data_IF_851421884523
#
_entry.id   IF_851421884523
#
_cell.length_a   1.000
_cell.length_b   1.000
_cell.length_c   1.000
_cell.angle_alpha   90.00
_cell.angle_beta   90.00
_cell.angle_gamma   90.00
#
_symmetry.space_group_name_H-M   'P 1'
#
loop_
_entity.id
_entity.type
_entity.pdbx_description
1 polymer ?
#
# COMPACT_ATOMS: atom_id res chain seq x y z
N UNK A 1 0.00 13.59 0.31
CA UNK A 1 0.32 12.62 -0.87
C UNK A 1 0.38 13.17 -1.96
N UNK A 2 1.21 13.40 -2.52
CA UNK A 2 1.69 13.79 -4.39
C UNK A 2 0.92 12.85 -4.70
N UNK A 3 0.13 13.29 -5.98
CA UNK A 3 -1.03 12.20 -7.32
C UNK A 3 -0.58 12.17 -8.45
N UNK A 4 -0.29 11.35 -9.09
CA UNK A 4 -0.37 10.58 -10.31
C UNK A 4 -1.82 10.35 -11.51
N UNK A 5 -1.92 11.03 -11.90
CA UNK A 5 -2.95 9.66 -13.41
C UNK A 5 -1.84 8.60 -13.83
N UNK A 6 -2.50 7.36 -13.41
CA UNK A 6 -1.97 5.92 -13.98
C UNK A 6 -2.33 5.97 -15.03
N UNK A 7 -1.57 6.37 -16.36
CA UNK A 7 -1.22 6.00 -17.41
C UNK A 7 -2.84 6.28 -18.33
N UNK A 8 -3.28 5.40 -18.80
CA UNK A 8 -4.74 6.20 -19.65
C UNK A 8 -6.40 5.50 -18.98
N UNK A 9 -5.95 5.27 -17.45
CA UNK A 9 -6.92 4.66 -16.87
C UNK A 9 -7.74 5.79 -16.41
N UNK A 10 -7.11 7.37 -16.53
CA UNK A 10 -7.69 8.30 -15.65
C UNK A 10 -7.75 8.02 -14.38
N UNK A 11 -7.23 7.24 -13.32
CA UNK A 11 -7.26 6.97 -12.27
C UNK A 11 -6.16 7.99 -11.24
N UNK A 12 -6.57 8.65 -10.52
CA UNK A 12 -5.43 9.53 -9.92
C UNK A 12 -5.10 8.64 -8.32
N UNK A 13 -3.62 8.58 -8.38
CA UNK A 13 -2.98 7.61 -7.40
C UNK A 13 -1.68 8.46 -6.42
N UNK A 14 -1.42 7.89 -5.78
CA UNK A 14 0.02 7.93 -4.86
C UNK A 14 1.11 7.92 -5.47
N UNK A 15 1.83 8.79 -5.43
CA UNK A 15 3.43 8.79 -6.10
C UNK A 15 4.02 7.14 -5.61
N UNK A 16 3.88 6.94 -3.99
CA UNK A 16 4.26 5.99 -3.55
C UNK A 16 3.38 5.12 -3.38
N UNK A 17 3.65 3.67 -4.24
CA UNK A 17 2.35 2.28 -3.27
C UNK A 17 2.88 1.88 -2.19
N UNK A 18 2.42 0.67 -1.82
CA UNK A 18 2.26 -0.45 -0.81
C UNK A 18 2.88 -1.33 -1.05
N UNK A 19 4.08 -2.21 -1.39
CA UNK A 19 4.09 -3.44 -1.45
C UNK A 19 3.99 -4.49 -0.60
N UNK A 20 2.37 -5.18 -0.76
CA UNK A 20 2.32 -6.43 -0.11
C UNK A 20 3.14 -7.76 0.14
N UNK A 21 4.06 -7.82 -0.61
CA UNK A 21 4.85 -9.19 -1.10
C UNK A 21 5.23 -9.67 0.72
N UNK A 22 5.68 -9.08 1.83
CA UNK A 22 6.24 -8.96 3.07
C UNK A 22 5.09 -9.93 3.72
N UNK A 23 3.24 -9.15 3.63
CA UNK A 23 2.06 -9.95 4.40
C UNK A 23 1.95 -11.58 3.67
N UNK A 24 2.53 -11.96 2.72
CA UNK A 24 2.18 -13.33 2.30
C UNK A 24 3.37 -14.19 3.49
N UNK A 25 3.99 -13.66 3.63
CA UNK A 25 5.02 -14.63 4.93
C UNK A 25 6.33 -14.89 3.70
N UNK A 26 6.37 -14.55 2.92
CA UNK A 26 7.58 -15.18 1.68
C UNK A 26 9.22 -14.97 2.48
N UNK A 27 9.53 -13.50 4.03
CA UNK A 27 10.64 -13.16 4.35
C UNK A 27 10.37 -13.62 5.94
N UNK A 28 9.48 -14.74 6.11
CA UNK A 28 9.11 -14.81 7.46
C UNK A 28 7.90 -14.90 7.84
N UNK A 29 7.30 -15.46 9.31
CA UNK A 29 6.25 -14.95 9.25
C UNK A 29 5.34 -13.69 9.91
N UNK A 30 4.50 -13.01 9.81
CA UNK A 30 3.92 -11.81 10.12
C UNK A 30 2.42 -12.16 10.76
N UNK A 31 2.41 -11.91 11.85
CA UNK A 31 1.13 -11.70 12.40
C UNK A 31 -0.18 -11.15 11.75
N UNK A 32 -1.51 -11.57 11.67
CA UNK A 32 -2.45 -10.73 11.10
C UNK A 32 -2.52 -9.06 11.51
N UNK A 33 -2.57 -9.18 12.74
CA UNK A 33 -2.63 -7.72 13.41
C UNK A 33 -1.37 -6.74 12.95
N UNK A 34 -0.45 -6.96 12.68
CA UNK A 34 0.89 -6.09 11.79
C UNK A 34 0.94 -5.95 10.88
N UNK A 35 -0.34 -7.36 9.48
CA UNK A 35 -0.57 -6.73 8.54
C UNK A 35 -1.58 -5.62 8.45
N UNK A 36 -2.46 -6.06 9.17
CA UNK A 36 -3.59 -4.88 9.72
C UNK A 36 -2.91 -3.53 9.37
N UNK A 37 -2.34 -3.67 10.52
CA UNK A 37 -1.64 -2.63 11.24
C UNK A 37 -1.00 -1.54 9.72
N UNK A 38 -0.18 -2.16 9.38
CA UNK A 38 0.16 -1.95 7.70
C UNK A 38 -0.78 -1.11 7.06
N UNK A 39 -1.21 -1.68 6.62
CA UNK A 39 -2.60 -1.55 5.47
C UNK A 39 -3.37 -0.40 5.96
N UNK A 40 -3.64 -0.18 7.17
CA UNK A 40 -4.26 0.59 7.95
C UNK A 40 -3.44 2.24 7.64
N UNK A 41 -2.16 1.99 8.26
CA UNK A 41 -1.06 3.20 8.34
C UNK A 41 -1.65 3.52 6.90
N UNK A 42 -0.87 2.91 5.67
CA UNK A 42 -0.63 3.10 4.64
C UNK A 42 -2.10 4.06 3.69
N UNK A 43 -3.04 3.38 4.66
CA UNK A 43 -4.53 4.45 3.94
C UNK A 43 -4.55 5.96 4.83
N UNK A 44 -3.80 5.62 6.01
CA UNK A 44 -3.88 6.77 6.82
C UNK A 44 -2.69 8.16 6.21
N UNK A 45 -1.58 7.55 5.59
CA UNK A 45 -0.43 8.65 4.85
C UNK A 45 -1.37 9.05 3.80
N UNK A 46 -2.42 8.43 3.36
CA UNK A 46 -3.29 8.98 1.58
C UNK A 46 -2.15 7.89 0.76
N UNK A 47 -1.92 6.33 0.85
CA UNK A 47 -1.33 5.65 -0.17
C UNK A 47 -2.80 5.18 -1.24
N UNK A 48 -2.69 5.03 -1.74
CA UNK A 48 -3.72 4.76 -3.14
C UNK A 48 -3.22 3.93 -4.32
N UNK A 49 -2.27 3.43 -4.35
CA UNK A 49 -1.17 2.52 -5.20
C UNK A 49 -0.70 1.25 -4.48
#
# INVERSE_FOLDING_TARGET
MPSRVLGASGLAVSEVGLGCWQLGGDFGPIDEPTAKAILEQAVADGITF
#
